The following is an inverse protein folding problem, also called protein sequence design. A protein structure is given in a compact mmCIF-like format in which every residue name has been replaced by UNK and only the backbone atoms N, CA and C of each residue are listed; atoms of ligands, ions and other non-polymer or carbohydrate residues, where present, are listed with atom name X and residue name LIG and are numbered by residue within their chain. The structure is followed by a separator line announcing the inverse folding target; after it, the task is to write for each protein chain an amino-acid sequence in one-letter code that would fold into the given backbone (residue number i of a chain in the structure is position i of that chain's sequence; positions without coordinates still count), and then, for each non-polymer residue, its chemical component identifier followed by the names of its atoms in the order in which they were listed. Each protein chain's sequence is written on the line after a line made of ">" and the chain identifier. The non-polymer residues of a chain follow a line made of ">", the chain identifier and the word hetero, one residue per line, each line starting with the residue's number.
data_IF_454837101195
#
_entry.id   IF_454837101195
#
_cell.length_a   1.000
_cell.length_b   1.000
_cell.length_c   1.000
_cell.angle_alpha   90.00
_cell.angle_beta   90.00
_cell.angle_gamma   90.00
#
_symmetry.space_group_name_H-M   'P 1'
#
loop_
_entity.id
_entity.type
_entity.pdbx_description
1 polymer ?
#
# COMPACT_ATOMS: atom_id res chain seq x y z
N UNK A 1 22.08 16.26 31.27
CA UNK A 1 20.84 14.86 30.52
C UNK A 1 20.11 16.42 30.65
N UNK A 2 19.24 16.77 28.98
CA UNK A 2 18.15 17.15 29.36
C UNK A 2 16.70 17.04 29.65
N UNK A 3 16.15 18.18 30.64
CA UNK A 3 14.72 17.66 30.97
C UNK A 3 14.42 18.74 30.83
N UNK A 4 12.61 17.84 29.86
CA UNK A 4 11.66 18.34 29.39
C UNK A 4 10.70 18.74 30.27
N UNK A 5 9.73 19.63 30.39
CA UNK A 5 8.98 20.16 31.47
C UNK A 5 7.93 19.54 30.47
N UNK A 6 6.69 18.55 31.18
CA UNK A 6 5.70 18.40 30.67
C UNK A 6 4.74 18.20 31.52
N UNK A 7 4.26 19.36 32.11
CA UNK A 7 3.23 19.37 33.33
C UNK A 7 2.08 19.49 32.24
N UNK A 8 1.12 19.34 32.53
CA UNK A 8 -0.19 19.01 31.83
C UNK A 8 -0.47 18.88 30.63
N UNK A 9 0.76 17.65 30.51
CA UNK A 9 0.46 16.98 28.94
C UNK A 9 0.46 15.21 28.79
N UNK A 10 0.06 15.12 28.19
CA UNK A 10 0.01 13.44 28.22
C UNK A 10 1.67 13.35 27.02
N UNK A 11 2.51 12.30 28.15
CA UNK A 11 3.41 11.72 27.18
C UNK A 11 2.53 10.57 26.43
N UNK A 12 2.87 10.34 25.62
CA UNK A 12 2.30 8.73 24.65
C UNK A 12 3.61 8.48 23.71
N UNK A 13 3.58 7.06 23.55
CA UNK A 13 4.87 6.71 22.30
C UNK A 13 4.25 7.45 21.45
N UNK A 14 5.46 7.36 20.39
CA UNK A 14 5.15 8.09 19.05
C UNK A 14 4.36 6.75 18.02
N UNK A 15 4.09 7.70 17.25
CA UNK A 15 2.88 7.08 16.22
C UNK A 15 3.84 6.15 15.17
N UNK A 16 3.22 4.97 14.80
CA UNK A 16 3.27 4.40 13.86
C UNK A 16 3.03 4.52 12.75
N UNK A 17 3.55 4.94 11.66
CA UNK A 17 2.53 5.08 10.11
C UNK A 17 2.78 3.81 9.53
N UNK A 18 2.02 2.69 9.01
CA UNK A 18 2.05 1.57 8.88
C UNK A 18 1.52 1.29 7.33
N UNK A 19 1.25 2.84 6.67
CA UNK A 19 0.91 2.73 5.60
C UNK A 19 1.34 4.13 4.44
N UNK A 20 2.50 4.56 4.12
CA UNK A 20 3.33 5.65 3.30
C UNK A 20 3.37 5.15 2.11
N UNK A 21 3.81 6.17 1.09
CA UNK A 21 4.73 6.07 -0.17
C UNK A 21 4.89 7.42 -0.68
N UNK A 22 6.55 7.53 -0.05
CA UNK A 22 7.36 8.90 -0.24
C UNK A 22 7.21 8.56 -1.68
N UNK A 23 7.49 8.13 -2.94
CA UNK A 23 7.66 8.34 -4.36
C UNK A 23 8.62 8.09 -4.06
N UNK A 24 10.20 8.35 -3.77
CA UNK A 24 11.54 8.05 -3.62
C UNK A 24 12.29 6.75 -3.47
N UNK A 25 12.69 6.55 -4.83
CA UNK A 25 13.07 7.07 -6.01
C UNK A 25 11.39 7.15 -7.08
N UNK A 26 12.05 8.13 -8.07
CA UNK A 26 10.79 7.95 -9.49
C UNK A 26 10.16 9.20 -9.29
N UNK A 27 9.66 9.38 -8.40
CA UNK A 27 8.60 10.74 -8.30
C UNK A 27 8.84 11.75 -6.62
N UNK A 28 10.10 11.93 -6.66
CA UNK A 28 10.88 12.82 -5.79
C UNK A 28 10.18 14.07 -5.77
N UNK A 29 9.94 14.59 -6.93
CA UNK A 29 9.29 16.13 -6.70
C UNK A 29 7.89 16.03 -6.20
N UNK A 30 7.72 14.98 -5.73
CA UNK A 30 6.06 14.61 -4.72
C UNK A 30 6.50 14.79 -3.82
N UNK A 31 7.41 14.03 -3.48
CA UNK A 31 7.70 13.90 -1.73
C UNK A 31 9.29 13.15 -1.77
N UNK A 32 10.20 13.54 -0.89
CA UNK A 32 11.55 12.85 -0.58
C UNK A 32 11.38 11.96 0.99
N UNK A 33 11.62 11.45 1.29
CA UNK A 33 12.05 10.14 2.26
C UNK A 33 12.51 11.69 3.42
N UNK A 34 13.51 12.80 2.81
CA UNK A 34 13.63 13.79 4.24
C UNK A 34 12.62 14.77 4.37
N UNK A 35 11.66 15.06 3.46
CA UNK A 35 10.26 16.08 3.47
C UNK A 35 9.37 15.01 4.19
N UNK A 36 8.97 14.32 3.67
CA UNK A 36 8.00 12.89 4.19
C UNK A 36 7.90 12.79 5.62
N UNK A 37 9.73 12.41 6.24
CA UNK A 37 9.71 12.25 7.50
C UNK A 37 9.80 13.43 7.96
N UNK A 38 9.97 14.38 7.84
CA UNK A 38 9.92 15.91 8.54
C UNK A 38 8.55 16.00 9.39
N UNK A 39 7.77 15.76 7.93
CA UNK A 39 6.19 15.88 7.81
C UNK A 39 5.59 14.27 9.25
N UNK A 40 5.86 13.32 8.70
CA UNK A 40 5.32 12.47 9.56
C UNK A 40 6.32 13.39 11.07
N UNK A 41 7.52 13.19 11.69
CA UNK A 41 7.63 13.70 12.75
C UNK A 41 6.80 15.09 13.57
N UNK A 42 6.70 15.77 12.85
CA UNK A 42 6.07 16.86 13.32
C UNK A 42 4.46 16.58 13.90
N UNK A 43 3.73 15.66 13.27
CA UNK A 43 2.42 14.79 13.31
C UNK A 43 2.71 13.82 13.97
N UNK A 44 3.83 13.69 14.56
CA UNK A 44 4.53 12.82 15.77
C UNK A 44 4.47 11.10 15.95
N UNK A 45 4.22 11.05 14.67
CA UNK A 45 5.03 9.47 14.07
C UNK A 45 6.31 9.75 14.39
N UNK A 46 6.87 8.81 14.63
CA UNK A 46 8.38 8.18 15.12
C UNK A 46 8.82 7.32 14.53
N UNK A 47 8.06 6.00 13.23
CA UNK A 47 8.76 5.46 12.85
C UNK A 47 6.91 4.76 11.40
N UNK A 48 7.45 4.73 10.44
CA UNK A 48 6.86 4.28 9.11
C UNK A 48 7.37 2.73 8.17
N UNK A 49 5.97 2.53 7.97
CA UNK A 49 6.23 1.50 6.96
C UNK A 49 6.12 2.24 5.31
N UNK A 50 6.76 1.97 4.67
CA UNK A 50 7.31 2.35 3.12
C UNK A 50 6.88 1.19 2.43
N UNK A 51 5.44 1.11 1.75
CA UNK A 51 5.04 0.30 0.66
C UNK A 51 5.49 0.80 -0.37
N UNK A 52 5.79 -0.83 -1.59
CA UNK A 52 6.43 -0.77 -2.90
C UNK A 52 5.60 0.28 -4.24
N UNK A 53 5.61 1.18 -3.69
CA UNK A 53 4.97 2.15 -5.14
C UNK A 53 6.02 2.95 -5.49
N UNK A 54 7.12 2.83 -6.29
CA UNK A 54 8.21 3.79 -6.59
C UNK A 54 8.51 3.01 -8.00
N UNK A 55 10.08 3.92 -8.55
CA UNK A 55 10.42 3.47 -9.61
C UNK A 55 12.00 3.25 -9.46
N UNK A 56 12.05 2.07 -9.53
CA UNK A 56 11.75 0.87 -9.52
C UNK A 56 10.37 0.95 -8.10
N UNK A 57 9.79 -0.23 -8.15
CA UNK A 57 9.50 -1.04 -6.84
C UNK A 57 10.42 -2.01 -6.97
N UNK A 58 10.43 -2.44 -5.60
CA UNK A 58 11.16 -3.17 -4.14
C UNK A 58 11.12 -4.70 -4.39
N UNK A 59 10.86 -4.80 -5.63
CA UNK A 59 10.52 -6.43 -5.93
C UNK A 59 11.67 -7.59 -5.97
N UNK A 60 12.78 -7.08 -5.28
CA UNK A 60 13.96 -7.92 -5.46
C UNK A 60 15.17 -6.63 -4.14
N UNK A 61 16.01 -8.20 -4.07
CA UNK A 61 17.04 -7.43 -2.75
C UNK A 61 18.18 -6.34 -3.55
N UNK A 62 18.29 -6.17 -5.02
CA UNK A 62 18.86 -4.90 -4.88
C UNK A 62 18.11 -3.75 -4.96
N UNK A 63 17.04 -3.98 -5.48
CA UNK A 63 16.32 -2.49 -5.32
C UNK A 63 15.83 -2.00 -4.06
N UNK A 64 15.97 -3.10 -3.04
CA UNK A 64 15.52 -2.62 -1.65
C UNK A 64 16.48 -1.69 -1.42
N UNK A 65 17.88 -2.16 -1.19
CA UNK A 65 19.05 -2.39 -0.88
C UNK A 65 19.68 -0.50 -1.30
N UNK A 66 19.27 -0.20 -2.64
CA UNK A 66 19.35 0.64 -3.19
C UNK A 66 18.68 1.64 -2.73
N UNK A 67 17.15 1.46 -2.39
CA UNK A 67 16.27 2.29 -1.83
C UNK A 67 15.96 2.58 -0.29
N UNK A 68 16.64 1.52 0.90
CA UNK A 68 16.91 1.47 1.94
C UNK A 68 18.26 2.65 1.54
N UNK A 69 19.46 2.84 0.73
CA UNK A 69 20.29 3.91 0.75
C UNK A 69 20.08 5.32 0.39
N UNK A 70 18.77 5.43 -0.03
CA UNK A 70 18.04 6.79 -0.85
C UNK A 70 17.54 7.24 0.94
N UNK A 71 16.77 6.12 1.38
CA UNK A 71 16.16 6.58 2.83
C UNK A 71 17.00 7.08 4.26
N UNK A 72 18.17 6.31 3.75
CA UNK A 72 19.25 6.81 4.85
C UNK A 72 20.60 7.66 4.50
N UNK A 73 19.72 8.50 2.88
CA UNK A 73 20.43 9.60 2.78
C UNK A 73 22.16 8.91 2.45
N UNK A 74 22.62 7.94 1.97
CA UNK A 74 23.76 7.61 2.30
C UNK A 74 24.22 7.30 0.45
N UNK A 75 22.86 7.35 -0.36
CA UNK A 75 23.06 7.16 -1.87
C UNK A 75 23.67 8.75 -1.94
N UNK A 76 25.12 8.41 -3.05
CA UNK A 76 25.14 9.85 -3.60
C UNK A 76 25.13 10.29 -4.76
N UNK A 77 23.80 9.11 -5.76
CA UNK A 77 23.12 9.79 -6.36
C UNK A 77 21.75 10.75 -6.44
N UNK A 78 21.41 10.52 -4.76
CA UNK A 78 19.94 11.47 -4.30
C UNK A 78 21.25 12.43 -3.72
N UNK A 79 22.29 12.73 -3.98
CA UNK A 79 23.11 13.93 -3.20
C UNK A 79 23.56 15.23 -4.28
N UNK A 80 23.23 14.82 -5.52
CA UNK A 80 22.79 16.29 -5.96
C UNK A 80 21.72 17.10 -5.34
N UNK A 81 20.71 16.21 -4.64
CA UNK A 81 19.81 17.20 -3.73
C UNK A 81 20.01 17.67 -2.76
N UNK A 82 21.12 17.17 -2.17
CA UNK A 82 21.65 17.95 -0.25
C UNK A 82 21.03 17.22 0.32
N UNK A 83 19.97 16.09 0.25
CA UNK A 83 18.81 15.37 0.96
C UNK A 83 19.90 14.52 2.26
N UNK A 84 18.95 14.67 3.25
CA UNK A 84 19.77 13.96 4.40
C UNK A 84 18.95 13.07 4.90
N UNK A 85 18.00 11.95 4.03
CA UNK A 85 17.59 10.92 4.01
C UNK A 85 16.79 10.87 5.54
N UNK A 86 15.87 10.15 5.89
CA UNK A 86 14.44 9.67 6.57
C UNK A 86 15.48 10.57 8.58
N UNK A 87 14.51 10.95 8.94
CA UNK A 87 14.41 11.83 9.92
C UNK A 87 13.54 10.83 11.55
N UNK A 88 13.32 9.64 11.01
CA UNK A 88 12.32 8.83 12.00
C UNK A 88 12.95 7.68 11.76
N UNK A 89 12.57 6.61 12.47
CA UNK A 89 12.94 5.16 11.70
C UNK A 89 11.98 4.61 10.63
N UNK A 90 11.89 3.84 10.39
CA UNK A 90 11.76 3.29 9.06
C UNK A 90 11.51 1.69 8.72
N UNK A 91 10.62 0.80 7.95
CA UNK A 91 10.68 -0.37 8.12
C UNK A 91 10.23 -0.62 6.23
N UNK A 92 10.34 -1.23 5.57
CA UNK A 92 9.83 -1.60 3.87
C UNK A 92 8.80 -2.75 3.85
N UNK A 93 8.38 -2.16 3.25
CA UNK A 93 7.20 -3.76 2.47
C UNK A 93 8.10 -4.29 1.27
N UNK A 94 7.97 -5.63 1.03
CA UNK A 94 8.52 -5.45 -0.21
C UNK A 94 7.53 -6.04 -1.47
N UNK A 95 7.90 -5.56 -2.41
CA UNK A 95 6.46 -5.77 -3.47
C UNK A 95 6.91 -7.51 -4.02
N UNK A 96 5.18 -7.75 -4.30
CA UNK A 96 5.06 -9.33 -4.38
C UNK A 96 3.58 -9.78 -5.18
N UNK A 97 4.35 -9.41 -6.51
CA UNK A 97 3.40 -9.65 -8.00
C UNK A 97 3.68 -11.28 -8.74
N UNK A 98 2.97 -11.62 -9.37
CA UNK A 98 2.49 -12.28 -10.28
C UNK A 98 3.66 -12.76 -11.02
N UNK A 99 4.27 -11.50 -11.53
CA UNK A 99 5.23 -11.14 -12.47
C UNK A 99 6.99 -11.87 -11.67
N UNK A 100 7.07 -11.96 -10.69
CA UNK A 100 8.36 -11.79 -10.32
C UNK A 100 8.15 -12.91 -9.22
N UNK A 101 7.67 -14.09 -8.82
CA UNK A 101 7.20 -15.03 -7.89
C UNK A 101 8.43 -15.62 -7.45
N UNK A 102 9.79 -16.20 -8.26
CA UNK A 102 11.01 -16.63 -7.84
C UNK A 102 11.70 -15.08 -6.89
N UNK A 103 11.04 -14.41 -6.70
CA UNK A 103 11.86 -13.07 -5.63
C UNK A 103 11.46 -13.04 -4.76
N UNK A 104 10.21 -13.33 -4.30
CA UNK A 104 9.62 -13.22 -3.47
C UNK A 104 10.41 -14.12 -2.09
N UNK A 105 10.15 -15.41 -2.13
CA UNK A 105 11.79 -15.79 -0.96
C UNK A 105 12.98 -15.06 -0.53
N UNK A 106 13.47 -14.87 -1.81
CA UNK A 106 15.06 -14.11 -1.39
C UNK A 106 14.89 -13.04 -0.95
N UNK A 107 13.23 -12.37 -1.50
CA UNK A 107 13.41 -10.82 -0.58
C UNK A 107 13.35 -10.48 0.76
N UNK A 108 12.50 -11.69 1.52
CA UNK A 108 12.07 -11.96 2.59
C UNK A 108 13.50 -11.99 3.71
N UNK A 109 14.66 -12.82 3.28
CA UNK A 109 15.94 -12.49 3.50
C UNK A 109 16.74 -11.23 3.99
N UNK A 110 16.29 -10.21 3.35
CA UNK A 110 16.74 -8.98 2.82
C UNK A 110 15.88 -7.69 4.25
N UNK A 111 15.38 -8.46 4.98
CA UNK A 111 14.25 -7.72 6.25
C UNK A 111 13.08 -6.57 6.01
N UNK A 112 12.62 -7.06 5.12
CA UNK A 112 11.32 -6.71 5.16
C UNK A 112 10.39 -6.60 6.01
N UNK A 113 9.50 -6.54 6.24
CA UNK A 113 8.68 -6.41 7.81
C UNK A 113 7.17 -7.51 6.77
N UNK A 114 7.10 -7.08 5.52
CA UNK A 114 5.72 -7.47 5.07
C UNK A 114 5.99 -7.45 3.24
N UNK A 115 5.19 -8.29 3.13
CA UNK A 115 4.57 -8.03 1.55
C UNK A 115 3.65 -7.09 0.87
N UNK A 116 3.57 -6.29 -0.45
CA UNK A 116 2.84 -6.32 -0.80
C UNK A 116 1.80 -6.32 -2.20
N UNK A 117 0.77 -6.49 -2.28
CA UNK A 117 0.14 -6.54 -3.75
C UNK A 117 -0.59 -5.93 -3.90
N UNK A 118 -1.24 -5.72 -5.91
CA UNK A 118 -1.95 -5.01 -6.25
C UNK A 118 -3.53 -6.58 -7.16
N UNK A 119 -4.51 -6.37 -6.45
CA UNK A 119 -5.22 -7.35 -7.06
C UNK A 119 -5.83 -6.84 -8.53
N UNK A 120 -4.76 -5.93 -9.35
CA UNK A 120 -5.38 -5.35 -10.23
C UNK A 120 -4.17 -4.82 -11.28
N UNK A 121 -4.40 -4.87 -12.56
CA UNK A 121 -3.63 -4.12 -13.36
C UNK A 121 -3.26 -2.76 -13.40
N UNK A 122 -1.59 -2.68 -13.26
CA UNK A 122 -1.12 -1.31 -13.17
C UNK A 122 -1.85 -0.47 -14.13
N UNK A 123 -2.23 0.56 -13.99
CA UNK A 123 -3.09 1.69 -14.38
C UNK A 123 -2.41 2.31 -15.61
N UNK A 124 -2.89 2.73 -16.58
CA UNK A 124 -2.40 3.20 -17.98
C UNK A 124 -1.40 4.10 -17.86
N UNK A 125 -0.29 4.24 -18.09
CA UNK A 125 0.97 4.72 -18.38
C UNK A 125 1.88 4.78 -16.69
N UNK A 126 1.06 3.69 -15.81
CA UNK A 126 2.05 3.66 -14.73
C UNK A 126 2.71 1.97 -14.59
N UNK A 127 3.15 1.48 -15.32
CA UNK A 127 3.62 0.07 -15.92
C UNK A 127 4.79 0.34 -15.27
N UNK A 128 5.82 0.95 -14.56
CA UNK A 128 7.08 1.41 -14.07
C UNK A 128 6.96 1.26 -12.46
N UNK A 129 6.03 1.61 -12.12
CA UNK A 129 5.08 1.72 -10.98
C UNK A 129 4.96 0.74 -10.27
N UNK A 130 4.91 -0.30 -10.99
CA UNK A 130 3.91 -1.25 -10.25
C UNK A 130 4.69 -2.95 -11.12
N UNK A 131 5.83 -2.78 -11.81
CA UNK A 131 6.62 -3.58 -12.08
C UNK A 131 6.94 -4.86 -10.54
N UNK A 132 6.71 -5.81 -10.62
CA UNK A 132 6.24 -6.79 -9.88
C UNK A 132 5.95 -6.59 -8.42
N UNK A 133 4.54 -5.84 -8.88
CA UNK A 133 3.46 -5.46 -7.81
C UNK A 133 2.15 -5.92 -7.83
N UNK A 134 1.64 -6.41 -9.05
CA UNK A 134 0.21 -6.53 -9.61
C UNK A 134 0.41 -8.24 -9.22
N UNK A 135 -0.82 -8.75 -9.14
CA UNK A 135 -1.48 -9.77 -8.94
C UNK A 135 -3.26 -9.68 -9.76
N UNK A 136 -3.16 -9.49 -10.90
CA UNK A 136 -4.19 -9.30 -11.48
C UNK A 136 -5.16 -10.42 -11.78
N UNK A 137 -5.00 -11.47 -11.94
CA UNK A 137 -5.57 -12.81 -12.11
C UNK A 137 -5.71 -13.57 -11.15
N UNK A 138 -6.85 -14.26 -10.87
CA UNK A 138 -6.61 -15.87 -10.07
C UNK A 138 -5.31 -16.39 -10.05
N UNK A 139 -4.54 -17.00 -10.92
CA UNK A 139 -3.58 -17.91 -10.67
C UNK A 139 -2.36 -17.05 -9.89
N UNK A 140 -1.89 -16.13 -10.97
CA UNK A 140 -0.83 -14.88 -10.03
C UNK A 140 -1.38 -15.07 -8.83
N UNK A 141 -2.30 -14.21 -8.36
CA UNK A 141 -2.51 -14.38 -6.79
C UNK A 141 -2.23 -15.89 -6.13
N UNK A 142 -2.99 -16.74 -6.20
CA UNK A 142 -2.83 -17.80 -6.26
C UNK A 142 -1.23 -18.17 -5.66
N UNK A 143 -0.32 -17.98 -6.65
CA UNK A 143 1.04 -18.55 -6.45
C UNK A 143 1.82 -17.44 -5.78
N UNK A 144 1.09 -16.51 -5.64
CA UNK A 144 1.87 -15.17 -4.73
C UNK A 144 1.73 -15.47 -3.61
N UNK A 145 0.29 -16.34 -3.23
CA UNK A 145 0.12 -16.27 -1.78
C UNK A 145 1.07 -17.69 -1.19
N UNK A 146 1.34 -18.58 -2.01
CA UNK A 146 1.88 -19.93 -2.24
C UNK A 146 3.88 -19.06 -1.47
N UNK A 147 4.25 -18.20 -2.10
CA UNK A 147 5.39 -18.16 -1.94
C UNK A 147 5.66 -17.28 -0.88
N UNK A 148 4.52 -16.25 -0.43
CA UNK A 148 4.82 -15.62 0.65
C UNK A 148 4.35 -16.52 1.89
N UNK A 149 3.96 -17.29 1.93
CA UNK A 149 3.40 -18.58 2.78
C UNK A 149 4.74 -18.75 3.42
N UNK A 150 5.33 -19.32 2.43
CA UNK A 150 7.14 -20.32 2.86
C UNK A 150 7.80 -19.01 3.47
N UNK A 151 7.97 -17.82 3.47
CA UNK A 151 8.67 -16.69 4.23
C UNK A 151 8.07 -16.92 5.85
N UNK A 152 6.81 -17.37 6.38
CA UNK A 152 5.93 -16.83 7.20
C UNK A 152 5.66 -15.33 7.40
N UNK A 153 5.91 -14.24 6.55
CA UNK A 153 5.43 -13.19 6.72
C UNK A 153 4.03 -13.11 6.24
N UNK A 154 3.56 -11.44 6.69
CA UNK A 154 2.41 -11.17 5.96
C UNK A 154 2.11 -10.50 4.64
N UNK A 155 1.03 -10.73 3.84
CA UNK A 155 1.09 -10.13 2.79
C UNK A 155 -0.83 -8.81 2.65
N UNK A 156 0.13 -7.69 2.04
CA UNK A 156 -1.02 -6.80 2.39
C UNK A 156 -1.34 -6.61 1.09
N UNK A 157 -2.87 -6.26 0.69
CA UNK A 157 -3.58 -6.30 -0.39
C UNK A 157 -4.46 -5.30 -0.73
N UNK A 158 -3.89 -4.44 -2.29
CA UNK A 158 -4.61 -3.82 -2.46
C UNK A 158 -5.75 -4.19 -3.28
N UNK A 159 -7.19 -4.30 -2.69
CA UNK A 159 -8.24 -5.43 -2.96
C UNK A 159 -9.28 -4.34 -3.98
N UNK A 160 -9.11 -4.26 -4.75
CA UNK A 160 -10.45 -3.86 -6.17
C UNK A 160 -9.88 -5.21 -7.44
N UNK A 161 -10.98 -5.82 -7.75
CA UNK A 161 -11.39 -6.49 -8.76
C UNK A 161 -11.01 -5.82 -10.32
N UNK A 162 -10.07 -6.64 -10.74
CA UNK A 162 -9.30 -6.56 -11.88
C UNK A 162 -10.68 -6.06 -13.22
N UNK A 163 -11.57 -7.20 -12.77
CA UNK A 163 -12.73 -7.65 -14.46
C UNK A 163 -13.67 -6.29 -14.24
N UNK A 164 -13.89 -6.12 -12.75
CA UNK A 164 -15.07 -5.00 -12.69
C UNK A 164 -15.05 -3.59 -13.06
N UNK A 165 -13.22 -3.39 -12.32
CA UNK A 165 -12.76 -1.86 -12.41
C UNK A 165 -12.66 -1.69 -13.92
N UNK A 166 -12.01 -2.62 -14.63
CA UNK A 166 -12.13 -2.13 -16.05
C UNK A 166 -13.22 -1.87 -16.58
N UNK A 167 -14.15 -2.69 -16.33
CA UNK A 167 -15.71 -3.18 -17.23
C UNK A 167 -16.45 -1.63 -16.61
N UNK A 168 -16.74 -1.47 -15.66
CA UNK A 168 -16.83 0.25 -14.97
C UNK A 168 -16.22 1.39 -15.75
N UNK A 169 -15.10 0.97 -16.13
CA UNK A 169 -14.33 2.27 -16.77
C UNK A 169 -14.39 2.15 -17.98
N UNK A 170 -14.97 1.16 -18.75
CA UNK A 170 -15.16 1.03 -20.31
C UNK A 170 -16.46 1.81 -20.40
N UNK A 171 -17.71 1.49 -19.48
CA UNK A 171 -18.63 1.55 -19.74
C UNK A 171 -18.97 2.82 -19.62
N UNK A 172 -17.99 3.77 -18.57
CA UNK A 172 -18.03 5.49 -17.87
C UNK A 172 -17.59 5.95 -19.41
N UNK A 173 -16.14 5.42 -20.11
CA UNK A 173 -15.83 5.84 -21.24
C UNK A 173 -16.89 5.70 -22.81
N UNK A 174 -17.93 4.77 -22.89
CA UNK A 174 -18.80 4.02 -23.73
C UNK A 174 -20.28 5.45 -23.86
N UNK A 175 -19.83 5.98 -22.63
CA UNK A 175 -20.72 6.93 -22.43
C UNK A 175 -20.40 8.50 -22.71
N UNK A 176 -19.13 8.67 -22.85
CA UNK A 176 -18.63 9.77 -22.52
C UNK A 176 -18.36 10.53 -20.93
N UNK A 177 -18.43 9.69 -20.12
CA UNK A 177 -18.39 10.59 -18.78
C UNK A 177 -17.32 10.44 -17.66
N UNK A 178 -16.22 9.76 -18.85
CA UNK A 178 -14.75 9.53 -18.17
C UNK A 178 -14.07 10.64 -17.14
N UNK A 179 -14.64 11.90 -17.61
CA UNK A 179 -14.12 13.56 -17.15
C UNK A 179 -14.52 13.92 -16.47
N UNK A 180 -15.92 13.28 -15.89
CA UNK A 180 -16.88 13.76 -14.50
C UNK A 180 -16.06 13.14 -13.41
N UNK A 181 -16.42 14.37 -12.71
CA UNK A 181 -15.60 13.95 -11.21
C UNK A 181 -15.59 12.95 -10.37
N UNK A 182 -17.18 12.48 -10.35
CA UNK A 182 -17.72 11.29 -9.87
C UNK A 182 -17.12 10.22 -10.54
N UNK A 183 -17.01 10.04 -12.03
CA UNK A 183 -16.33 9.18 -12.71
C UNK A 183 -15.41 8.23 -11.91
N UNK A 184 -14.63 8.62 -11.05
CA UNK A 184 -13.64 8.06 -10.10
C UNK A 184 -14.29 6.54 -9.18
N UNK A 185 -15.45 7.43 -8.56
CA UNK A 185 -16.08 6.65 -7.49
C UNK A 185 -17.04 5.61 -8.63
N UNK A 186 -17.53 6.13 -9.49
CA UNK A 186 -18.74 4.88 -10.35
C UNK A 186 -17.83 3.87 -11.12
N UNK A 187 -16.52 3.79 -10.99
CA UNK A 187 -16.00 2.92 -11.89
C UNK A 187 -15.66 1.95 -10.63
N UNK A 188 -15.56 2.23 -9.38
CA UNK A 188 -14.77 1.38 -8.22
C UNK A 188 -16.48 1.56 -6.78
N UNK A 189 -17.24 0.98 -7.76
CA UNK A 189 -18.18 0.97 -6.36
C UNK A 189 -18.27 -0.42 -5.39
N UNK A 190 -18.61 -0.10 -4.21
CA UNK A 190 -18.41 -0.95 -2.91
C UNK A 190 -18.12 -2.47 -3.81
N UNK A 191 -18.78 -3.03 -4.20
CA UNK A 191 -18.51 -4.56 -5.51
C UNK A 191 -17.42 -4.61 -5.36
N UNK A 192 -16.89 -4.17 -5.98
CA UNK A 192 -15.39 -4.27 -6.18
C UNK A 192 -14.28 -4.44 -5.19
N UNK A 193 -14.51 -3.57 -4.15
CA UNK A 193 -13.68 -4.04 -3.24
C UNK A 193 -14.08 -5.59 -1.98
N UNK A 194 -15.24 -5.74 -2.04
CA UNK A 194 -16.14 -6.75 -1.71
C UNK A 194 -15.93 -7.93 -2.37
N UNK A 195 -15.85 -8.03 -3.59
CA UNK A 195 -15.68 -9.21 -4.14
C UNK A 195 -13.85 -9.84 -4.28
N UNK A 196 -13.16 -8.42 -4.46
CA UNK A 196 -11.44 -8.91 -3.98
C UNK A 196 -11.04 -8.97 -2.96
N UNK A 197 -11.53 -8.55 -1.85
CA UNK A 197 -11.72 -9.26 -0.05
C UNK A 197 -12.33 -10.57 -0.08
N UNK A 198 -13.14 -10.41 -0.60
CA UNK A 198 -13.67 -12.24 -0.83
C UNK A 198 -12.26 -13.30 -1.02
N UNK A 199 -12.17 -12.74 -2.42
CA UNK A 199 -11.10 -13.45 -3.24
C UNK A 199 -9.72 -14.03 -2.59
N UNK A 200 -9.03 -12.57 -2.01
CA UNK A 200 -8.30 -12.95 -0.82
C UNK A 200 -8.35 -13.53 0.14
N UNK A 201 -9.24 -13.36 1.00
CA UNK A 201 -9.54 -14.23 2.43
C UNK A 201 -9.67 -15.72 2.04
N UNK A 202 -10.47 -15.88 0.80
CA UNK A 202 -10.70 -17.48 0.36
C UNK A 202 -9.33 -18.23 -0.02
N UNK A 203 -8.50 -17.58 -0.75
CA UNK A 203 -7.21 -17.76 -1.39
C UNK A 203 -6.41 -18.05 -0.06
N UNK A 204 -5.96 -16.93 0.96
CA UNK A 204 -5.10 -16.77 2.31
C UNK A 204 -6.13 -18.23 3.30
N UNK A 205 -6.79 -18.20 3.20
CA UNK A 205 -7.39 -19.50 4.23
C UNK A 205 -7.11 -20.49 3.77
N UNK A 206 -6.96 -21.14 2.09
CA UNK A 206 -6.34 -22.36 1.67
C UNK A 206 -5.43 -22.70 1.44
N UNK A 207 -4.15 -21.45 0.93
CA UNK A 207 -3.04 -21.47 1.25
C UNK A 207 -2.53 -21.34 2.48
N UNK A 208 -3.16 -21.13 3.94
CA UNK A 208 -2.93 -20.81 5.58
C UNK A 208 -1.71 -19.62 5.12
N UNK A 209 -1.65 -18.42 4.08
CA UNK A 209 -0.77 -17.05 4.15
C UNK A 209 -1.22 -16.32 5.67
N UNK A 210 -0.82 -15.91 6.23
CA UNK A 210 -1.10 -14.23 6.97
C UNK A 210 -1.74 -13.08 5.75
N UNK A 211 -2.57 -12.56 5.86
CA UNK A 211 -3.44 -11.43 5.49
C UNK A 211 -3.55 -10.40 5.89
N UNK A 212 -3.51 -8.86 5.05
CA UNK A 212 -3.75 -7.62 5.34
C UNK A 212 -4.42 -6.91 4.72
N UNK A 213 -5.69 -6.73 4.81
CA UNK A 213 -6.81 -6.25 4.03
C UNK A 213 -6.38 -4.93 4.35
N UNK A 214 -5.85 -3.73 2.87
CA UNK A 214 -5.23 -2.24 3.47
C UNK A 214 -6.44 -1.16 2.99
N UNK A 215 -6.77 -0.02 4.11
CA UNK A 215 -7.61 0.97 3.41
C UNK A 215 -8.66 0.46 3.12
N UNK A 216 -9.13 -0.45 3.90
CA UNK A 216 -10.51 -1.19 3.66
C UNK A 216 -11.78 0.18 3.95
N UNK A 217 -13.11 0.38 2.44
CA UNK A 217 -13.25 1.43 2.80
C UNK A 217 -14.91 1.06 3.05
N UNK A 218 -15.33 -0.06 2.54
CA UNK A 218 -16.54 -0.70 3.27
C UNK A 218 -17.21 -1.20 4.02
N UNK A 219 -18.15 -1.18 4.42
CA UNK A 219 -18.54 -2.16 6.22
C UNK A 219 -18.92 -3.61 5.74
N UNK A 220 -19.20 -3.28 4.68
CA UNK A 220 -19.58 -5.02 3.71
C UNK A 220 -17.93 -5.62 4.09
N UNK A 221 -16.85 -5.51 3.58
CA UNK A 221 -15.40 -5.95 3.44
C UNK A 221 -15.06 -6.05 4.70
N UNK A 222 -15.45 -5.40 6.16
CA UNK A 222 -15.23 -5.46 6.88
C UNK A 222 -16.17 -6.82 8.31
N UNK A 223 -16.82 -7.13 7.60
CA UNK A 223 -17.94 -8.19 8.43
C UNK A 223 -17.40 -9.35 7.57
N UNK A 224 -16.95 -9.38 6.47
CA UNK A 224 -16.10 -10.26 5.77
C UNK A 224 -14.96 -11.07 6.34
N UNK A 225 -13.71 -9.79 6.95
CA UNK A 225 -12.61 -9.60 7.58
C UNK A 225 -12.90 -9.93 9.04
N UNK A 226 -14.21 -9.72 9.74
CA UNK A 226 -14.41 -10.18 10.77
C UNK A 226 -14.94 -12.05 10.99
N UNK A 227 -15.75 -12.00 10.25
CA UNK A 227 -16.14 -13.60 9.69
C UNK A 227 -14.96 -14.67 9.74
N UNK A 228 -13.82 -14.42 8.94
CA UNK A 228 -13.02 -14.82 9.01
C UNK A 228 -11.48 -14.81 10.13
N UNK A 229 -11.93 -13.39 10.69
CA UNK A 229 -10.72 -13.62 12.43
C UNK A 229 -11.55 -14.54 13.33
N UNK A 230 -12.89 -14.44 13.23
CA UNK A 230 -13.50 -15.42 14.49
C UNK A 230 -13.37 -16.75 13.81
N UNK A 231 -13.42 -17.18 12.58
CA UNK A 231 -12.64 -18.60 12.31
C UNK A 231 -11.59 -18.84 12.39
N UNK A 232 -10.68 -18.09 12.97
CA UNK A 232 -9.26 -18.23 13.28
C UNK A 232 -8.53 -18.02 12.07
N UNK A 233 -8.93 -17.45 11.45
CA UNK A 233 -7.82 -16.71 9.81
C UNK A 233 -6.92 -16.05 10.53
N UNK A 234 -5.30 -15.80 10.21
CA UNK A 234 -4.61 -14.63 10.65
C UNK A 234 -5.00 -13.59 9.36
N UNK A 235 -5.91 -12.81 9.59
CA UNK A 235 -6.42 -11.68 8.87
C UNK A 235 -6.21 -10.24 9.82
N UNK A 236 -5.43 -9.24 9.02
CA UNK A 236 -5.52 -7.65 9.75
C UNK A 236 -5.75 -6.60 8.97
N UNK A 237 -6.43 -6.14 9.21
CA UNK A 237 -7.49 -4.74 8.74
C UNK A 237 -7.11 -3.44 8.77
N UNK A 238 -6.97 -2.38 8.23
CA UNK A 238 -6.32 -1.23 8.24
C UNK A 238 -7.53 -0.53 7.01
N UNK A 239 -7.46 0.87 7.70
CA UNK A 239 -8.51 1.78 7.60
C UNK A 239 -7.99 3.00 7.19
N UNK A 240 -8.73 3.79 6.48
CA UNK A 240 -8.03 5.49 7.00
C UNK A 240 -8.38 6.43 7.18
N UNK A 241 -8.32 7.57 8.25
CA UNK A 241 -8.77 8.53 8.96
C UNK A 241 -10.06 8.86 8.39
N UNK A 242 -10.18 9.59 7.14
CA UNK A 242 -10.70 10.03 6.44
C UNK A 242 -11.77 9.29 5.87
N UNK A 243 -11.57 8.07 5.29
CA UNK A 243 -12.93 7.41 5.33
C UNK A 243 -14.27 7.48 6.51
N UNK A 244 -13.51 7.68 7.69
CA UNK A 244 -14.84 8.41 8.72
C UNK A 244 -15.30 9.53 8.66
N UNK A 245 -15.07 10.43 8.09
CA UNK A 245 -14.70 11.83 7.63
C UNK A 245 -15.97 12.32 6.71
N UNK A 246 -14.90 11.39 5.34
CA UNK A 246 -15.42 11.72 3.72
C UNK A 246 -15.59 10.90 3.46
N UNK A 247 -16.49 11.51 2.39
CA UNK A 247 -18.05 10.42 1.00
C UNK A 247 -17.47 10.79 -0.21
N UNK A 248 -18.31 10.25 -1.02
CA UNK A 248 -18.34 10.60 -2.43
C UNK A 248 -19.01 11.93 -3.22
N UNK A 249 -19.51 12.85 -2.11
CA UNK A 249 -19.95 13.76 -2.27
C UNK A 249 -18.77 14.87 -2.15
N UNK A 250 -17.81 14.71 -1.68
CA UNK A 250 -16.64 15.65 -1.48
C UNK A 250 -16.07 15.68 -3.15
N UNK A 251 -15.84 14.43 -3.75
CA UNK A 251 -15.51 14.23 -4.55
C UNK A 251 -16.23 14.74 -6.01
N UNK A 252 -17.40 14.75 -5.62
CA UNK A 252 -18.89 15.59 -6.74
C UNK A 252 -18.25 17.19 -6.48
N UNK A 253 -17.94 17.67 -4.92
CA UNK A 253 -17.98 18.72 -4.79
C UNK A 253 -16.30 19.79 -5.17
N UNK A 254 -15.22 19.24 -4.70
CA UNK A 254 -13.70 19.75 -5.15
C UNK A 254 -13.48 18.96 -6.24
N UNK A 255 -13.80 17.84 -6.85
CA UNK A 255 -12.76 17.49 -8.03
C UNK A 255 -11.69 16.38 -7.27
N UNK A 256 -10.47 16.95 -8.07
CA UNK A 256 -9.63 15.47 -8.05
C UNK A 256 -9.08 16.51 -6.23
N UNK A 257 -8.81 17.12 -5.79
CA UNK A 257 -8.56 17.67 -4.38
C UNK A 257 -9.22 16.85 -3.22
N UNK A 258 -10.32 16.41 -4.05
CA UNK A 258 -10.73 15.41 -3.18
C UNK A 258 -10.52 13.95 -3.18
N UNK A 259 -9.65 13.31 -4.01
CA UNK A 259 -9.60 12.21 -4.80
C UNK A 259 -8.36 11.39 -4.33
#
# INVERSE_FOLDING_TARGET
>A
ARTIDASGKHVIPGGIDTHVHYRDPGHWERETFEVGTRAAAAGGCTTFFEHPISIPPQWNGKILKDRISICKGEDSSANDRHEKGSCVDFCFFGAAGGQHPEAIEPLADEGIVAYKTFLHDAPEGRDAEFEGLTSANNDQLYRVLEEVKKTGLTIAAHAEDNELVTGFIKRLREQGRQNENIAHCESRPPIVEIEAISKMLKFGKDVGCPIELVHVSTWQAMELAKQAKAEGQPVYVETCPHYLLLDESYVEKYGAYAK
#
